data_IF_499064361616
#
_entry.id   IF_499064361616
#
_cell.length_a   1.000
_cell.length_b   1.000
_cell.length_c   1.000
_cell.angle_alpha   90.00
_cell.angle_beta   90.00
_cell.angle_gamma   90.00
#
_symmetry.space_group_name_H-M   'P 1'
#
loop_
_entity.id
_entity.type
_entity.pdbx_description
1 polymer ?
#
# COMPACT_ATOMS: atom_id res chain seq x y z
N UNK A 1 0.49 -24.59 -12.55
CA UNK A 1 1.11 -23.35 -11.55
C UNK A 1 1.55 -23.99 -10.06
N UNK A 2 2.66 -24.25 -10.02
CA UNK A 2 2.80 -25.01 -8.77
C UNK A 2 3.81 -23.51 -7.57
N UNK A 3 3.45 -22.95 -6.99
CA UNK A 3 4.02 -21.90 -6.08
C UNK A 3 3.88 -22.94 -4.28
N UNK A 4 5.33 -22.17 -3.84
CA UNK A 4 5.51 -22.55 -2.64
C UNK A 4 4.54 -21.50 -1.72
N UNK A 5 4.09 -22.25 -0.52
CA UNK A 5 3.08 -21.52 0.34
C UNK A 5 3.75 -20.83 1.16
N UNK A 6 3.60 -19.50 1.45
CA UNK A 6 4.86 -18.83 2.42
C UNK A 6 3.63 -18.82 3.76
N UNK A 7 4.54 -19.08 4.96
CA UNK A 7 3.71 -18.75 6.27
C UNK A 7 4.34 -17.77 6.48
N UNK A 8 3.27 -16.97 6.97
CA UNK A 8 3.64 -15.39 7.10
C UNK A 8 2.52 -14.92 8.71
N UNK A 9 3.16 -13.91 9.56
CA UNK A 9 2.58 -13.28 10.87
C UNK A 9 1.27 -12.58 10.75
N UNK A 10 1.29 -11.64 9.50
CA UNK A 10 0.18 -10.78 9.40
C UNK A 10 0.24 -10.16 7.99
N UNK A 11 -0.54 -9.79 7.50
CA UNK A 11 -0.74 -9.17 5.96
C UNK A 11 -0.57 -7.40 6.11
N UNK A 12 -0.75 -6.81 5.55
CA UNK A 12 -0.29 -5.31 5.56
C UNK A 12 -1.69 -4.89 5.82
N UNK A 13 -2.47 -5.16 5.39
CA UNK A 13 -4.16 -4.72 5.92
C UNK A 13 -4.50 -4.94 7.42
N UNK A 14 -3.68 -6.30 8.10
CA UNK A 14 -3.89 -6.12 9.37
C UNK A 14 -3.41 -5.12 10.01
N UNK A 15 -2.29 -4.32 9.38
CA UNK A 15 -1.26 -3.50 9.84
C UNK A 15 -2.14 -1.74 9.73
N UNK A 16 -2.92 -2.16 8.84
CA UNK A 16 -3.70 -0.34 8.85
C UNK A 16 -5.33 -0.42 9.90
N UNK A 17 -5.19 -1.74 10.12
CA UNK A 17 -6.59 -2.01 11.51
C UNK A 17 -6.11 -1.86 12.61
N UNK A 18 -5.18 -2.70 13.38
CA UNK A 18 -4.40 -3.19 14.34
C UNK A 18 -3.36 -1.87 14.51
N UNK A 19 -3.69 -0.72 15.41
CA UNK A 19 -2.38 0.07 15.43
C UNK A 19 -1.81 -0.24 16.90
N UNK A 20 -2.74 -0.55 17.68
CA UNK A 20 -1.80 -1.84 18.85
C UNK A 20 -0.82 -2.71 18.28
N UNK A 21 -0.75 -3.29 17.04
CA UNK A 21 -0.24 -4.62 16.54
C UNK A 21 1.52 -4.34 17.12
N UNK A 22 2.21 -5.17 17.99
CA UNK A 22 3.73 -5.10 18.09
C UNK A 22 4.79 -5.01 17.27
N UNK A 23 5.22 -4.00 17.79
CA UNK A 23 6.09 -3.25 16.37
C UNK A 23 5.28 -2.75 15.05
N UNK A 24 4.49 -1.87 15.26
CA UNK A 24 4.05 -1.27 14.38
C UNK A 24 4.09 -0.43 13.95
N UNK A 25 4.98 0.66 14.43
CA UNK A 25 5.75 1.76 13.86
C UNK A 25 7.42 0.98 12.99
N UNK A 26 8.10 0.05 13.45
CA UNK A 26 9.15 -0.94 13.09
C UNK A 26 8.78 -1.04 11.88
N UNK A 27 7.52 -2.10 11.77
CA UNK A 27 7.29 -2.83 10.89
C UNK A 27 7.07 -1.66 9.86
N UNK A 28 6.42 -0.60 9.83
CA UNK A 28 5.80 0.62 8.58
C UNK A 28 6.97 1.35 8.11
N UNK A 29 7.83 1.39 8.82
CA UNK A 29 9.19 1.99 8.37
C UNK A 29 9.77 0.84 7.50
N UNK A 30 10.14 -0.61 8.21
CA UNK A 30 10.65 -1.61 7.10
C UNK A 30 9.94 -1.79 5.95
N UNK A 31 8.57 -1.76 6.02
CA UNK A 31 8.01 -1.81 4.73
C UNK A 31 8.25 -0.87 3.89
N UNK A 32 8.66 0.31 4.34
CA UNK A 32 8.63 1.77 3.54
C UNK A 32 9.97 1.70 3.06
N UNK A 33 10.98 1.04 3.52
CA UNK A 33 12.14 0.82 3.03
C UNK A 33 12.09 -0.40 2.43
N UNK A 34 11.77 -1.31 2.24
CA UNK A 34 11.30 -2.46 1.19
C UNK A 34 10.74 -1.55 -0.04
N UNK A 35 9.54 -1.01 0.26
CA UNK A 35 8.47 -0.56 -1.19
C UNK A 35 10.18 0.24 -2.05
N UNK A 36 10.70 1.15 -0.84
CA UNK A 36 11.86 2.08 -1.57
C UNK A 36 12.61 1.04 -2.56
N UNK A 37 13.15 0.50 -1.85
CA UNK A 37 13.72 -0.76 -2.86
C UNK A 37 13.48 -1.42 -3.87
N UNK A 38 11.99 -1.29 -3.92
CA UNK A 38 11.19 -1.89 -5.31
C UNK A 38 11.35 -0.99 -6.44
N UNK A 39 11.17 0.25 -5.84
CA UNK A 39 11.16 1.95 -6.67
C UNK A 39 12.68 2.06 -7.12
N UNK A 40 14.03 1.47 -6.15
CA UNK A 40 15.14 1.74 -7.00
C UNK A 40 15.66 0.78 -8.15
N UNK A 41 14.74 -0.73 -7.56
CA UNK A 41 14.80 -1.38 -8.77
C UNK A 41 13.67 -1.35 -10.32
N UNK A 42 13.50 -0.01 -10.48
CA UNK A 42 12.20 0.16 -11.14
C UNK A 42 10.95 -1.04 -10.87
N UNK A 43 10.71 -1.15 -9.99
CA UNK A 43 9.27 -2.23 -9.86
C UNK A 43 7.90 -1.25 -9.33
N UNK A 44 7.24 -1.05 -10.58
CA UNK A 44 6.35 -0.43 -10.67
C UNK A 44 4.91 -1.40 -9.95
N UNK A 45 4.20 -1.91 -8.72
CA UNK A 45 3.27 -2.77 -8.41
C UNK A 45 1.86 -2.15 -8.58
N UNK A 46 1.31 -2.02 -9.56
CA UNK A 46 0.10 -1.06 -9.83
C UNK A 46 -0.97 -1.68 -8.99
N UNK A 47 -1.21 -2.61 -8.23
CA UNK A 47 -2.20 -3.23 -7.41
C UNK A 47 -1.16 -3.09 -5.83
N UNK A 48 -0.59 -2.35 -5.59
CA UNK A 48 0.32 -2.19 -4.12
C UNK A 48 -0.77 -1.83 -3.24
N UNK A 49 -1.46 -2.25 -2.84
CA UNK A 49 -2.69 -2.73 -1.93
C UNK A 49 -2.56 -3.85 -0.35
N UNK A 50 -3.51 -3.32 0.61
CA UNK A 50 -3.17 -3.78 1.75
C UNK A 50 -3.29 -5.48 1.77
N UNK A 51 -4.01 -5.80 1.02
CA UNK A 51 -4.24 -7.05 0.84
C UNK A 51 -3.26 -8.14 0.04
N UNK A 52 -2.47 -7.38 -0.51
CA UNK A 52 -1.57 -7.54 -0.94
C UNK A 52 -0.05 -8.20 -1.06
N UNK A 53 0.38 -7.31 0.58
CA UNK A 53 1.58 -8.18 0.69
C UNK A 53 1.56 -8.83 2.54
N UNK A 54 2.30 -9.63 2.11
CA UNK A 54 2.31 -10.87 3.02
C UNK A 54 3.67 -10.19 3.99
N UNK A 55 3.75 -10.13 5.47
CA UNK A 55 4.49 -10.00 6.46
C UNK A 55 4.55 -11.02 7.40
N UNK A 56 6.29 -11.35 7.17
CA UNK A 56 6.96 -12.54 8.20
C UNK A 56 7.70 -11.69 9.58
N UNK A 57 7.96 -12.42 10.53
CA UNK A 57 9.66 -11.81 11.63
C UNK A 57 10.27 -13.08 11.39
N UNK A 58 11.17 -12.34 10.42
CA UNK A 58 12.52 -13.34 10.50
C UNK A 58 13.43 -13.67 12.13
N UNK A 59 13.34 -14.59 12.53
CA UNK A 59 13.25 -15.20 13.61
C UNK A 59 15.57 -15.16 13.84
N UNK A 60 15.87 -15.33 12.96
CA UNK A 60 17.19 -14.75 12.78
C UNK A 60 17.65 -13.76 13.06
N UNK A 61 16.86 -12.80 12.64
CA UNK A 61 17.07 -11.01 12.14
C UNK A 61 16.69 -9.93 13.39
N UNK A 62 15.34 -10.87 13.72
CA UNK A 62 14.24 -10.04 14.64
C UNK A 62 14.08 -8.57 13.44
N UNK A 63 13.75 -8.90 12.51
CA UNK A 63 13.32 -7.76 11.05
C UNK A 63 12.70 -8.75 10.41
N UNK A 64 11.34 -7.79 9.80
CA UNK A 64 10.36 -8.61 8.93
C UNK A 64 10.92 -8.54 7.68
N UNK A 65 10.75 -9.89 6.88
CA UNK A 65 10.76 -10.05 5.29
C UNK A 65 9.22 -9.79 5.15
N UNK A 66 9.22 -8.94 3.76
CA UNK A 66 7.75 -9.15 2.57
C UNK A 66 7.76 -9.60 1.76
N UNK A 67 6.49 -9.39 1.23
CA UNK A 67 6.27 -10.65 0.55
C UNK A 67 5.11 -10.38 -0.48
N UNK A 68 5.46 -10.22 -1.97
CA UNK A 68 4.28 -9.01 -2.59
C UNK A 68 3.58 -10.56 -3.12
N UNK A 69 2.05 -10.46 -3.35
CA UNK A 69 1.13 -11.04 -4.26
C UNK A 69 0.46 -10.84 -5.06
N UNK A 70 -0.50 -11.18 -5.63
CA UNK A 70 -0.87 -11.23 -7.21
C UNK A 70 -0.43 -10.11 -7.75
N UNK A 71 0.81 -10.46 -8.71
CA UNK A 71 1.59 -10.48 -9.29
C UNK A 71 1.57 -9.77 -10.70
N UNK A 72 -0.02 -9.54 -10.87
CA UNK A 72 -0.13 -9.70 -12.43
C UNK A 72 -0.29 -8.28 -13.17
N UNK A 73 -0.31 -7.47 -11.96
CA UNK A 73 0.13 -5.97 -12.48
C UNK A 73 1.37 -5.50 -12.16
N UNK A 74 2.16 -5.49 -13.05
CA UNK A 74 3.38 -4.83 -12.44
C UNK A 74 4.00 -4.16 -14.12
N UNK A 75 4.67 -2.83 -13.83
CA UNK A 75 5.69 -2.44 -14.50
C UNK A 75 7.13 -2.48 -14.53
N UNK A 76 7.84 -2.20 -15.35
CA UNK A 76 9.56 -2.40 -15.20
C UNK A 76 9.93 -1.38 -15.55
N UNK A 77 10.29 0.20 -15.17
CA UNK A 77 10.66 1.77 -15.87
C UNK A 77 11.43 2.35 -14.37
N UNK A 78 11.92 3.42 -15.20
CA UNK A 78 12.61 3.89 -13.95
C UNK A 78 11.81 4.78 -13.61
N UNK A 79 11.16 4.97 -12.23
CA UNK A 79 10.60 5.29 -11.25
C UNK A 79 10.33 6.94 -11.26
N UNK A 80 9.74 7.78 -11.82
CA UNK A 80 9.65 9.44 -11.36
C UNK A 80 9.25 9.39 -9.97
N UNK A 81 9.16 10.93 -9.20
CA UNK A 81 8.52 11.06 -8.33
C UNK A 81 7.56 10.86 -7.98
N UNK A 82 6.55 11.26 -9.14
CA UNK A 82 5.39 11.06 -9.71
C UNK A 82 4.78 9.50 -8.67
N UNK A 83 5.52 8.48 -9.97
CA UNK A 83 5.51 7.23 -9.54
C UNK A 83 5.50 6.86 -8.48
N UNK A 84 6.77 7.21 -7.75
CA UNK A 84 6.98 6.54 -6.11
C UNK A 84 5.61 7.03 -5.39
N UNK A 85 5.21 7.90 -5.19
CA UNK A 85 4.27 8.61 -4.69
C UNK A 85 3.29 8.01 -4.67
N UNK A 86 2.61 7.90 -5.93
CA UNK A 86 1.06 7.35 -6.12
C UNK A 86 1.46 5.67 -5.71
N UNK A 87 2.38 5.41 -5.92
CA UNK A 87 2.43 3.65 -5.34
C UNK A 87 1.94 3.64 -3.87
N UNK A 88 2.37 4.66 -2.91
CA UNK A 88 1.56 4.28 -1.94
C UNK A 88 0.35 4.64 -1.62
N UNK A 89 -0.09 5.26 -2.83
CA UNK A 89 -1.64 5.83 -2.42
C UNK A 89 -2.88 5.18 -2.43
N UNK A 90 -2.59 3.67 -2.53
CA UNK A 90 -3.59 2.65 -2.09
C UNK A 90 -3.89 1.93 -0.91
N UNK A 91 -2.60 1.86 -0.09
CA UNK A 91 -1.97 1.38 1.04
C UNK A 91 -2.96 1.31 2.21
N UNK A 92 -3.09 3.24 2.54
CA UNK A 92 -3.63 3.52 3.72
C UNK A 92 -4.51 4.36 3.33
N UNK A 93 -5.87 4.94 4.10
CA UNK A 93 -6.49 6.17 4.18
C UNK A 93 -6.48 7.07 5.50
N UNK A 94 -5.37 6.83 6.13
CA UNK A 94 -4.63 7.14 7.50
C UNK A 94 -3.63 8.06 7.12
N UNK A 95 -3.69 9.19 7.46
CA UNK A 95 -2.79 10.55 7.72
C UNK A 95 -1.51 10.23 8.46
N UNK A 96 -1.38 10.05 9.75
CA UNK A 96 -0.61 9.46 10.46
C UNK A 96 0.36 8.27 9.67
N UNK A 97 -0.45 7.09 9.13
CA UNK A 97 0.40 6.32 8.78
C UNK A 97 1.09 7.02 7.48
N UNK A 98 1.10 8.03 6.44
CA UNK A 98 1.49 8.50 5.92
C UNK A 98 2.66 9.42 6.14
N UNK A 99 2.52 9.82 7.34
CA UNK A 99 3.06 10.56 8.11
C UNK A 99 4.60 10.01 8.47
N UNK A 100 4.03 8.83 8.96
CA UNK A 100 5.43 7.89 9.43
C UNK A 100 6.06 7.03 7.99
N UNK A 101 5.23 6.76 6.61
CA UNK A 101 5.90 6.77 5.48
C UNK A 101 6.83 7.28 5.04
N UNK A 102 6.27 8.94 4.90
CA UNK A 102 6.56 9.81 4.30
C UNK A 102 8.43 10.45 5.05
N UNK A 103 8.37 10.01 6.28
CA UNK A 103 9.18 10.18 7.22
C UNK A 103 10.61 9.13 6.89
N UNK A 104 10.21 8.08 6.87
CA UNK A 104 11.31 7.42 6.44
C UNK A 104 11.42 6.91 4.72
N UNK A 105 10.93 7.31 4.21
CA UNK A 105 11.11 7.63 2.61
C UNK A 105 11.97 8.48 2.76
N UNK A 106 11.77 9.80 3.00
CA UNK A 106 12.87 11.53 3.32
C UNK A 106 14.01 11.03 3.58
N UNK A 107 14.56 9.75 4.10
CA UNK A 107 16.01 9.15 4.60
C UNK A 107 16.57 8.82 3.66
N UNK A 108 16.08 8.77 2.65
CA UNK A 108 16.29 7.64 1.69
C UNK A 108 16.53 8.22 0.17
N UNK A 109 16.33 9.82 0.40
CA UNK A 109 15.94 10.44 -1.04
C UNK A 109 16.06 12.06 -0.81
N UNK A 110 16.59 12.73 -1.93
CA UNK A 110 17.22 14.12 -1.94
C UNK A 110 15.68 15.10 -1.23
N UNK A 111 14.73 14.75 -1.75
CA UNK A 111 13.44 15.17 -1.69
C UNK A 111 13.03 15.50 0.20
N UNK A 112 12.67 16.41 0.56
CA UNK A 112 12.11 16.87 1.91
C UNK A 112 11.31 15.95 1.93
N UNK A 113 10.97 15.85 3.74
CA UNK A 113 9.81 15.19 4.34
C UNK A 113 8.62 15.73 4.02
N UNK A 114 8.59 17.25 3.66
CA UNK A 114 7.38 18.08 3.74
C UNK A 114 6.41 17.55 1.90
N UNK A 115 7.64 17.75 1.78
CA UNK A 115 7.25 17.67 -0.34
C UNK A 115 7.06 16.51 -0.43
N UNK A 116 7.21 15.05 0.20
CA UNK A 116 6.94 13.61 -0.10
C UNK A 116 5.90 13.46 0.52
N UNK A 117 5.63 14.34 2.07
CA UNK A 117 4.11 13.82 2.50
C UNK A 117 2.98 14.65 1.82
N UNK A 118 3.09 15.98 1.49
CA UNK A 118 1.78 16.55 0.36
C UNK A 118 1.67 15.84 -0.48
N UNK A 119 2.57 15.18 -1.21
CA UNK A 119 2.44 14.74 -2.16
C UNK A 119 1.94 13.66 -2.47
N UNK A 120 2.18 12.51 -1.13
CA UNK A 120 1.93 11.66 -1.23
C UNK A 120 0.31 11.22 -0.37
N UNK A 121 0.14 12.87 -0.07
CA UNK A 121 -1.44 12.05 1.11
C UNK A 121 -2.25 13.03 0.04
N UNK A 122 -1.67 14.18 -1.11
CA UNK A 122 -2.52 14.52 -2.05
C UNK A 122 -3.45 13.40 -3.00
N UNK A 123 -2.15 12.44 -3.48
CA UNK A 123 -2.40 11.23 -3.92
C UNK A 123 -3.12 10.00 -3.21
N UNK A 124 -3.10 10.01 -2.14
CA UNK A 124 -3.60 9.51 -1.05
C UNK A 124 -5.36 9.75 -1.22
N UNK A 125 -5.80 11.07 -0.88
CA UNK A 125 -6.79 11.70 -0.93
C UNK A 125 -7.51 11.34 -2.67
N UNK A 126 -6.82 11.94 -3.55
CA UNK A 126 -7.50 11.87 -4.87
C UNK A 126 -7.92 10.35 -4.90
N UNK A 127 -6.85 9.09 -4.73
CA UNK A 127 -7.34 8.28 -4.89
C UNK A 127 -8.66 7.61 -3.74
N UNK A 128 -9.04 7.88 -2.82
CA UNK A 128 -10.44 7.46 -2.16
C UNK A 128 -11.48 8.09 -2.39
N UNK A 129 -11.08 9.66 -3.01
CA UNK A 129 -12.46 10.22 -3.52
C UNK A 129 -12.87 9.77 -4.68
N UNK A 130 -12.15 9.24 -5.51
CA UNK A 130 -12.33 8.32 -6.51
C UNK A 130 -12.99 6.92 -6.17
N UNK A 131 -12.76 6.37 -5.48
CA UNK A 131 -12.86 4.81 -5.09
C UNK A 131 -14.36 4.87 -4.25
N UNK A 132 -14.57 6.44 -3.41
CA UNK A 132 -16.16 6.01 -2.72
C UNK A 132 -16.48 6.54 -3.68
N UNK A 133 -16.42 7.49 -4.57
CA UNK A 133 -17.79 8.36 -6.13
C UNK A 133 -17.75 6.48 -6.83
N UNK A 134 -16.94 6.05 -7.19
CA UNK A 134 -16.94 4.53 -7.48
C UNK A 134 -18.09 3.81 -6.63
N UNK A 135 -17.91 3.59 -5.87
CA UNK A 135 -18.71 2.59 -4.60
C UNK A 135 -19.85 3.15 -4.55
N UNK A 136 -20.18 4.51 -4.74
CA UNK A 136 -21.56 4.87 -4.66
C UNK A 136 -22.60 4.87 -5.63
N UNK A 137 -21.42 4.97 -6.89
CA UNK A 137 -22.40 4.61 -8.30
C UNK A 137 -22.66 2.97 -8.02
N UNK A 138 -21.95 2.26 -7.76
CA UNK A 138 -22.06 0.52 -8.22
C UNK A 138 -23.00 0.12 -7.03
N UNK A 139 -23.04 0.74 -6.20
CA UNK A 139 -24.43 0.71 -4.75
C UNK A 139 -25.91 1.10 -5.62
N UNK A 140 -25.95 2.33 -6.00
CA UNK A 140 -26.79 2.45 -6.87
C UNK A 140 -27.39 1.93 -8.15
N UNK A 141 -26.59 1.46 -8.86
CA UNK A 141 -26.84 0.60 -9.71
C UNK A 141 -27.45 -0.87 -9.47
N UNK A 142 -26.60 -1.62 -8.67
CA UNK A 142 -27.46 -2.55 -7.18
C UNK A 142 -28.48 -2.63 -7.11
N UNK A 143 -28.87 -1.44 -6.50
CA UNK A 143 -30.27 -1.16 -5.90
C UNK A 143 -31.24 -0.98 -7.39
N UNK A 144 -30.72 -0.32 -8.48
CA UNK A 144 -31.74 -0.16 -9.19
C UNK A 144 -32.13 -1.70 -9.91
N UNK A 145 -31.05 -2.62 -10.08
CA UNK A 145 -31.37 -4.13 -10.66
C UNK A 145 -31.99 -4.55 -9.32
N UNK A 146 -32.04 -4.89 -8.24
CA UNK A 146 -32.83 -5.70 -7.67
C UNK A 146 -33.72 -5.10 -7.81
N UNK A 147 -34.26 -4.24 -7.98
CA UNK A 147 -35.56 -3.09 -8.14
C UNK A 147 -36.75 -3.31 -9.09
N UNK A 148 -35.73 -4.07 -10.63
CA UNK A 148 -36.39 -4.44 -11.52
C UNK A 148 -36.33 -5.41 -11.72
N UNK A 149 -35.48 -6.93 -10.56
CA UNK A 149 -35.81 -8.15 -10.81
C UNK A 149 -37.08 -8.63 -10.15
N UNK A 150 -38.25 -7.74 -9.44
CA UNK A 150 -39.10 -8.63 -8.82
C UNK A 150 -40.47 -8.02 -9.33
N UNK A 151 -40.22 -7.47 -10.83
CA UNK A 151 -41.50 -7.85 -11.75
C UNK A 151 -41.23 -8.81 -12.85
#
# INVERSE_FOLDING_TARGET
YVSEQISYNLTYRELTTDLNYPDYDTILREFTRFTFDLHEKGVNFLDHSPGNTLIKKNKNTGKYDFYLVDLNRMNFHTMSFEDRMSNFSKLTSRKDMVAVMSNEYAKLVSESEEEIFNKMWSLTEKFQKKYYKKNAIKRKVFFWKKRYRNF
#
